data_IF_392600216057
#
_entry.id   IF_392600216057
#
_cell.length_a   1.000
_cell.length_b   1.000
_cell.length_c   1.000
_cell.angle_alpha   90.00
_cell.angle_beta   90.00
_cell.angle_gamma   90.00
#
_symmetry.space_group_name_H-M   'P 1'
#
loop_
_entity.id
_entity.type
_entity.pdbx_description
1 polymer ?
#
# COMPACT_ATOMS: atom_id res chain seq x y z
N UNK A 1 -32.00 -21.32 50.74
CA UNK A 1 -31.70 -20.62 49.40
C UNK A 1 -31.70 -21.18 48.97
N UNK A 2 -33.21 -20.10 47.47
CA UNK A 2 -33.33 -20.43 46.07
C UNK A 2 -32.40 -19.93 45.89
N UNK A 3 -31.47 -21.06 44.86
CA UNK A 3 -30.39 -20.73 43.94
C UNK A 3 -30.95 -19.48 42.58
N UNK A 4 -30.42 -18.64 42.50
CA UNK A 4 -30.82 -17.98 41.61
C UNK A 4 -30.70 -18.07 40.07
N UNK A 5 -31.23 -17.19 39.03
CA UNK A 5 -31.16 -18.23 37.62
C UNK A 5 -29.64 -18.61 37.52
N UNK A 6 -28.85 -18.08 37.96
CA UNK A 6 -27.40 -18.28 37.87
C UNK A 6 -27.03 -19.46 38.42
N UNK A 7 -27.28 -19.84 39.60
CA UNK A 7 -27.31 -20.93 40.45
C UNK A 7 -27.52 -22.61 39.56
N UNK A 8 -29.00 -21.77 39.17
CA UNK A 8 -29.76 -22.88 38.16
C UNK A 8 -29.09 -23.82 37.19
N UNK A 9 -28.68 -22.66 36.59
CA UNK A 9 -27.64 -22.53 35.30
C UNK A 9 -26.63 -23.72 35.70
N UNK A 10 -25.48 -23.04 36.38
CA UNK A 10 -24.70 -23.67 36.73
C UNK A 10 -24.82 -25.27 37.31
N UNK A 11 -25.61 -25.16 38.31
CA UNK A 11 -26.29 -26.63 38.60
C UNK A 11 -26.59 -27.27 37.13
N UNK A 12 -27.26 -27.49 36.67
CA UNK A 12 -27.59 -28.31 35.17
C UNK A 12 -26.70 -28.32 34.31
N UNK A 13 -25.47 -27.36 34.23
CA UNK A 13 -24.36 -27.55 33.42
C UNK A 13 -22.94 -28.47 34.30
N UNK A 14 -23.03 -28.24 35.36
CA UNK A 14 -21.88 -29.24 36.23
C UNK A 14 -22.42 -30.76 36.38
N UNK A 15 -23.53 -30.92 36.12
CA UNK A 15 -23.95 -32.37 36.65
C UNK A 15 -24.32 -33.03 35.37
N UNK A 16 -23.94 -32.46 34.38
CA UNK A 16 -24.35 -33.07 32.54
C UNK A 16 -22.88 -33.69 32.46
N UNK A 17 -23.52 -35.09 31.82
CA UNK A 17 -22.14 -35.39 30.95
C UNK A 17 -21.84 -34.57 29.65
N UNK A 18 -22.61 -34.20 29.16
CA UNK A 18 -22.65 -33.25 27.79
C UNK A 18 -21.45 -31.90 27.78
N UNK A 19 -21.10 -31.69 29.37
CA UNK A 19 -20.51 -30.82 29.62
C UNK A 19 -18.61 -30.67 29.45
N UNK A 20 -18.09 -32.12 29.56
CA UNK A 20 -16.48 -31.93 29.11
C UNK A 20 -17.05 -32.15 27.00
N UNK A 21 -17.80 -32.87 26.84
CA UNK A 21 -17.97 -32.39 25.37
C UNK A 21 -17.99 -31.41 24.40
N UNK A 22 -19.04 -30.29 25.37
CA UNK A 22 -19.06 -29.34 24.94
C UNK A 22 -17.26 -28.01 25.07
N UNK A 23 -16.74 -28.49 26.32
CA UNK A 23 -15.56 -28.02 26.75
C UNK A 23 -14.67 -28.43 25.55
N UNK A 24 -14.53 -29.56 25.18
CA UNK A 24 -13.75 -30.19 23.78
C UNK A 24 -14.10 -29.79 22.61
N UNK A 25 -15.12 -29.41 22.38
CA UNK A 25 -15.65 -28.85 21.29
C UNK A 25 -15.17 -27.32 20.92
N UNK A 26 -15.38 -26.41 22.06
CA UNK A 26 -14.95 -25.22 22.27
C UNK A 26 -13.72 -24.97 22.26
N UNK A 27 -13.11 -25.96 22.76
CA UNK A 27 -11.58 -25.93 22.46
C UNK A 27 -11.43 -26.30 21.28
N UNK A 28 -11.44 -27.10 20.55
CA UNK A 28 -10.95 -27.66 19.05
C UNK A 28 -11.73 -26.53 18.33
N UNK A 29 -12.64 -25.61 18.36
CA UNK A 29 -13.43 -24.76 17.57
C UNK A 29 -11.89 -23.28 18.26
N UNK A 30 -11.66 -23.14 18.99
CA UNK A 30 -10.87 -21.83 19.55
C UNK A 30 -9.53 -22.50 18.83
N UNK A 31 -9.04 -23.42 18.73
CA UNK A 31 -7.42 -23.92 17.96
C UNK A 31 -7.90 -23.68 16.29
N UNK A 32 -9.34 -24.45 16.06
CA UNK A 32 -9.02 -23.71 14.55
C UNK A 32 -9.27 -22.28 14.49
N UNK A 33 -10.26 -21.73 14.95
CA UNK A 33 -9.74 -20.27 14.74
C UNK A 33 -8.56 -19.68 14.89
N UNK A 34 -7.57 -20.17 15.84
CA UNK A 34 -6.58 -19.51 16.34
C UNK A 34 -5.72 -19.62 14.96
N UNK A 35 -5.87 -20.91 14.04
CA UNK A 35 -4.76 -21.47 12.99
C UNK A 35 -5.43 -20.46 11.98
N UNK A 36 -6.84 -20.59 11.56
CA UNK A 36 -7.28 -19.81 10.24
C UNK A 36 -7.65 -18.49 10.12
N UNK A 37 -7.71 -17.84 11.73
CA UNK A 37 -7.99 -16.23 11.49
C UNK A 37 -6.83 -15.51 11.29
N UNK A 38 -6.47 -14.83 9.96
CA UNK A 38 -5.63 -14.03 9.53
C UNK A 38 -4.82 -13.16 10.90
N UNK A 39 -3.35 -13.49 10.99
CA UNK A 39 -3.21 -12.07 12.19
C UNK A 39 -2.72 -11.23 11.66
N UNK A 40 -3.05 -10.09 11.17
CA UNK A 40 -2.98 -8.47 10.91
C UNK A 40 -2.67 -7.20 12.05
N UNK A 41 -1.77 -7.34 12.21
CA UNK A 41 -1.81 -6.33 13.35
C UNK A 41 -2.46 -4.59 13.12
N UNK A 42 -2.56 -4.29 11.70
CA UNK A 42 -2.93 -3.54 11.81
C UNK A 42 -3.85 -3.18 10.45
N UNK A 43 -4.72 -2.94 9.99
CA UNK A 43 -5.77 -2.63 8.83
C UNK A 43 -4.38 -2.39 7.75
N UNK A 44 -4.16 -3.06 6.58
CA UNK A 44 -3.86 -2.42 5.51
C UNK A 44 -4.08 -1.81 4.75
N UNK A 45 -4.40 -0.44 4.93
CA UNK A 45 -4.31 0.50 4.14
C UNK A 45 -3.67 0.83 3.09
N UNK A 46 -3.53 0.15 1.67
CA UNK A 46 -2.91 -0.01 0.90
C UNK A 46 -2.88 1.29 0.02
N UNK A 47 -2.57 2.92 0.30
CA UNK A 47 -2.46 3.31 -0.60
C UNK A 47 -1.12 3.67 -1.49
N UNK A 48 -1.19 3.07 -2.88
CA UNK A 48 -0.44 2.71 -3.60
C UNK A 48 0.52 3.39 -3.85
N UNK A 49 1.86 3.93 -4.01
CA UNK A 49 2.35 5.00 -4.86
C UNK A 49 3.45 4.89 -5.84
N UNK A 50 3.46 5.52 -6.53
CA UNK A 50 4.08 4.81 -8.02
C UNK A 50 5.68 6.08 -8.16
N UNK A 51 6.81 6.28 -7.66
CA UNK A 51 7.67 6.86 -7.99
C UNK A 51 8.37 6.65 -9.23
N UNK A 52 8.31 7.85 -9.94
CA UNK A 52 9.18 8.12 -11.76
C UNK A 52 10.13 8.85 -11.34
N UNK A 53 11.21 8.14 -11.89
CA UNK A 53 12.55 8.68 -11.73
C UNK A 53 13.23 9.55 -12.91
N UNK A 54 13.52 10.26 -13.42
CA UNK A 54 14.07 11.35 -14.14
C UNK A 54 15.15 11.42 -14.37
N UNK A 55 16.15 11.26 -15.26
CA UNK A 55 17.44 11.69 -15.56
C UNK A 55 17.25 12.71 -16.43
N UNK A 56 17.75 13.77 -15.92
CA UNK A 56 17.69 15.09 -16.74
C UNK A 56 19.51 15.48 -17.34
N UNK A 57 19.96 14.84 -17.35
CA UNK A 57 21.55 15.35 -17.39
C UNK A 57 21.92 16.50 -17.79
N UNK A 58 22.85 17.59 -17.13
CA UNK A 58 23.45 18.56 -17.50
C UNK A 58 22.80 19.77 -17.26
N UNK A 59 21.33 19.70 -16.89
CA UNK A 59 20.21 20.59 -16.69
C UNK A 59 20.51 21.01 -14.97
N UNK A 60 20.08 22.28 -14.69
CA UNK A 60 19.97 22.91 -13.78
C UNK A 60 18.58 22.40 -13.36
N UNK A 61 18.62 22.55 -11.89
CA UNK A 61 16.86 22.33 -11.24
C UNK A 61 15.85 23.36 -11.93
N UNK A 62 16.15 24.75 -11.99
CA UNK A 62 15.24 25.44 -12.85
C UNK A 62 14.68 25.14 -14.11
N UNK A 63 15.49 24.67 -14.95
CA UNK A 63 15.11 24.48 -16.19
C UNK A 63 14.64 23.02 -16.11
N UNK A 64 15.00 22.39 -15.27
CA UNK A 64 14.38 20.73 -15.35
C UNK A 64 12.84 20.87 -14.41
N UNK A 65 12.83 21.77 -13.75
CA UNK A 65 11.52 22.21 -13.26
C UNK A 65 10.35 22.32 -14.77
N UNK A 66 10.75 23.17 -14.90
CA UNK A 66 10.18 23.81 -16.26
C UNK A 66 10.06 22.60 -17.56
N UNK A 67 10.70 21.99 -18.02
CA UNK A 67 11.14 21.26 -19.01
C UNK A 67 10.51 19.79 -18.77
N UNK A 68 10.76 19.36 -17.63
CA UNK A 68 10.35 18.19 -17.52
C UNK A 68 9.69 18.03 -16.52
N UNK A 69 9.56 18.57 -15.14
CA UNK A 69 8.74 18.12 -13.83
C UNK A 69 7.28 18.68 -14.06
N UNK A 70 7.08 19.34 -14.72
CA UNK A 70 5.96 20.50 -14.71
C UNK A 70 5.26 19.49 -15.90
N UNK A 71 5.60 19.23 -17.12
CA UNK A 71 4.99 18.55 -18.10
C UNK A 71 5.00 17.07 -17.36
N UNK A 72 5.99 16.74 -16.86
CA UNK A 72 5.28 15.06 -16.06
C UNK A 72 4.32 15.20 -14.99
N UNK A 73 4.25 15.87 -14.40
CA UNK A 73 3.12 16.33 -13.19
C UNK A 73 1.63 16.52 -13.72
N UNK A 74 1.98 17.37 -15.02
CA UNK A 74 0.53 17.64 -16.02
C UNK A 74 0.02 15.59 -16.60
N UNK A 75 0.69 15.25 -16.73
CA UNK A 75 1.01 13.81 -17.45
C UNK A 75 -0.03 12.72 -16.57
N UNK A 76 0.93 12.94 -15.30
CA UNK A 76 0.33 11.75 -14.54
C UNK A 76 -1.12 12.11 -13.35
N UNK A 77 -1.19 13.71 -13.20
CA UNK A 77 -1.95 14.41 -12.66
C UNK A 77 -3.82 13.41 -13.70
N UNK A 78 -3.03 13.77 -14.73
CA UNK A 78 -4.52 13.37 -15.64
C UNK A 78 -4.74 11.74 -15.51
N UNK A 79 -3.75 11.20 -15.24
CA UNK A 79 -4.10 9.60 -14.89
C UNK A 79 -5.55 9.36 -13.64
N UNK A 80 -6.11 8.30 -14.34
CA UNK A 80 -7.53 7.92 -13.58
C UNK A 80 -6.75 7.11 -12.28
N UNK A 81 -7.69 7.48 -10.98
CA UNK A 81 -7.04 7.28 -9.76
C UNK A 81 -5.54 7.58 -8.92
N UNK A 82 -5.24 8.53 -9.48
CA UNK A 82 -4.38 9.63 -9.11
C UNK A 82 -5.47 10.48 -8.07
N UNK A 83 -4.67 10.49 -6.62
CA UNK A 83 -5.39 11.44 -5.92
C UNK A 83 -4.17 12.53 -5.78
N UNK A 84 -3.15 12.87 -5.39
CA UNK A 84 -2.26 13.23 -5.40
C UNK A 84 -0.40 12.94 -6.45
N UNK A 85 -0.32 14.66 -6.50
CA UNK A 85 1.08 14.25 -7.43
C UNK A 85 2.03 15.01 -6.65
N UNK A 86 3.21 14.45 -5.84
CA UNK A 86 4.59 15.23 -5.30
C UNK A 86 5.77 15.19 -6.47
N UNK A 87 6.32 16.32 -6.52
CA UNK A 87 7.69 16.01 -7.18
C UNK A 87 8.91 16.86 -6.47
N UNK A 88 9.91 16.59 -6.93
CA UNK A 88 10.94 16.95 -5.95
C UNK A 88 11.97 16.97 -7.19
N UNK A 89 12.46 18.22 -7.56
CA UNK A 89 13.83 18.36 -8.52
C UNK A 89 14.94 18.89 -7.91
N UNK A 90 15.98 17.98 -8.65
CA UNK A 90 17.52 18.98 -8.67
C UNK A 90 18.55 19.00 -9.45
N UNK A 91 19.56 19.14 -9.21
CA UNK A 91 20.32 19.38 -10.36
C UNK A 91 20.75 17.73 -11.41
N UNK A 92 20.67 17.63 -12.66
CA UNK A 92 20.63 16.35 -13.39
C UNK A 92 19.16 15.54 -12.98
N UNK A 93 18.28 15.89 -12.33
CA UNK A 93 17.40 14.67 -11.99
C UNK A 93 15.57 15.81 -11.63
N UNK A 94 14.54 14.55 -11.44
CA UNK A 94 13.40 14.86 -10.92
C UNK A 94 13.39 13.37 -10.49
N UNK A 95 12.38 13.74 -9.05
CA UNK A 95 11.23 12.28 -8.85
C UNK A 95 10.00 13.21 -8.29
N UNK A 96 8.78 12.38 -9.49
CA UNK A 96 7.82 12.24 -9.26
C UNK A 96 6.93 11.44 -8.72
N UNK A 97 6.04 12.22 -7.82
CA UNK A 97 5.27 10.54 -7.09
C UNK A 97 4.03 10.79 -7.13
N UNK A 98 3.50 9.53 -7.91
CA UNK A 98 2.19 9.72 -7.95
C UNK A 98 1.47 9.05 -6.87
N UNK A 99 0.71 9.50 -5.92
CA UNK A 99 -0.20 8.94 -5.11
C UNK A 99 -0.97 8.36 -5.54
N UNK A 100 -2.12 7.21 -5.81
CA UNK A 100 -2.98 6.62 -6.09
C UNK A 100 -4.51 6.59 -4.74
N UNK A 101 -5.61 6.33 -5.25
CA UNK A 101 -6.55 6.37 -4.18
C UNK A 101 -6.76 4.93 -3.78
N UNK A 102 -6.95 5.17 -1.83
CA UNK A 102 -7.23 3.67 -1.79
C UNK A 102 -7.87 2.44 -2.20
N UNK A 103 -7.49 1.35 -2.09
CA UNK A 103 -8.15 0.09 -2.86
C UNK A 103 -7.44 0.14 -4.36
N UNK A 104 -6.72 0.65 -5.09
CA UNK A 104 -6.46 0.32 -6.26
C UNK A 104 -5.14 -0.71 -6.19
N UNK A 105 -5.19 -1.04 -6.85
CA UNK A 105 -3.60 -2.22 -6.88
C UNK A 105 -2.67 -1.42 -6.93
N UNK A 106 -1.40 -2.05 -6.85
CA UNK A 106 -0.07 -1.21 -6.65
C UNK A 106 0.13 -1.99 -8.70
N UNK A 107 0.15 -3.13 -8.79
CA UNK A 107 0.64 -3.32 -10.13
C UNK A 107 -0.68 -2.84 -11.08
N UNK A 108 -1.63 -2.10 -11.34
CA UNK A 108 -2.89 -1.34 -12.20
C UNK A 108 -2.05 0.02 -11.58
N UNK A 109 -1.45 0.39 -10.80
CA UNK A 109 -1.15 1.81 -10.43
C UNK A 109 0.17 1.94 -11.33
N UNK A 110 1.42 1.46 -11.70
CA UNK A 110 1.91 0.73 -12.29
C UNK A 110 1.93 0.93 -13.61
N UNK A 111 1.06 -0.03 -13.96
CA UNK A 111 0.88 0.05 -15.42
C UNK A 111 0.35 0.96 -16.29
N UNK A 112 -1.32 1.77 -15.40
CA UNK A 112 -1.34 3.26 -15.69
C UNK A 112 -0.39 4.12 -15.95
N UNK A 113 0.49 4.46 -14.91
CA UNK A 113 2.08 5.42 -14.96
C UNK A 113 2.63 4.94 -16.28
N UNK A 114 2.88 3.51 -16.69
CA UNK A 114 3.71 3.41 -17.96
C UNK A 114 3.35 3.56 -19.15
N UNK A 115 1.74 3.71 -19.27
CA UNK A 115 0.95 3.66 -20.50
C UNK A 115 1.08 5.38 -20.89
N UNK A 116 0.09 5.66 -19.59
CA UNK A 116 0.22 7.50 -19.76
C UNK A 116 1.88 7.90 -20.25
N UNK A 117 2.94 7.79 -19.35
CA UNK A 117 4.11 8.32 -19.89
C UNK A 117 4.62 7.87 -21.30
N UNK A 118 3.97 6.44 -21.67
CA UNK A 118 4.79 5.88 -23.04
C UNK A 118 3.81 7.00 -23.76
N UNK A 119 2.46 7.19 -24.02
CA UNK A 119 1.44 7.70 -24.68
C UNK A 119 1.88 9.25 -25.27
N UNK A 120 2.96 9.75 -24.11
CA UNK A 120 2.97 11.25 -24.17
C UNK A 120 4.14 11.75 -23.94
N UNK A 121 5.39 10.56 -24.38
CA UNK A 121 7.15 11.02 -24.63
C UNK A 121 7.38 11.83 -25.40
N UNK A 122 6.43 12.48 -26.32
CA UNK A 122 6.85 13.45 -27.12
C UNK A 122 6.79 14.83 -26.34
N UNK A 123 5.61 15.12 -25.23
CA UNK A 123 5.76 16.16 -24.47
C UNK A 123 7.37 16.23 -23.47
N UNK A 124 8.38 15.57 -23.21
CA UNK A 124 9.22 15.36 -22.76
C UNK A 124 10.46 15.86 -23.67
N UNK A 125 11.61 16.68 -23.44
CA UNK A 125 12.45 16.69 -24.10
C UNK A 125 12.75 15.74 -24.77
N UNK A 126 14.06 16.28 -25.95
CA UNK A 126 14.64 15.36 -26.76
C UNK A 126 16.05 15.46 -26.17
N UNK A 127 16.27 14.24 -25.44
CA UNK A 127 17.36 14.14 -24.63
C UNK A 127 17.43 13.37 -22.60
N UNK A 128 15.85 13.51 -22.54
CA UNK A 128 16.43 13.02 -21.31
C UNK A 128 15.91 11.31 -22.04
N UNK A 129 16.62 10.69 -20.95
CA UNK A 129 15.90 9.08 -21.04
C UNK A 129 14.69 9.07 -20.74
N UNK A 130 13.67 7.59 -20.93
CA UNK A 130 12.92 7.14 -20.39
C UNK A 130 12.78 7.11 -18.79
N UNK A 131 11.87 7.42 -18.25
CA UNK A 131 11.88 7.49 -17.19
C UNK A 131 12.06 5.74 -16.04
N UNK A 132 12.37 5.74 -15.09
CA UNK A 132 12.40 4.69 -14.67
C UNK A 132 11.23 4.44 -13.58
N UNK A 133 10.27 3.64 -13.68
CA UNK A 133 8.69 3.43 -12.90
C UNK A 133 8.83 2.53 -11.70
N UNK A 134 8.91 3.11 -10.53
CA UNK A 134 8.64 1.73 -9.37
C UNK A 134 7.63 2.24 -8.44
N UNK A 135 6.72 1.06 -8.35
CA UNK A 135 5.98 1.06 -7.08
C UNK A 135 5.96 0.57 -6.25
N UNK A 136 5.76 1.40 -4.69
CA UNK A 136 5.92 1.46 -3.63
C UNK A 136 5.17 1.05 -2.71
N UNK A 137 5.15 0.13 -2.07
CA UNK A 137 4.02 -0.93 -1.47
C UNK A 137 4.37 -0.23 0.09
N UNK A 138 3.19 -0.76 1.09
CA UNK A 138 3.50 -0.72 2.46
C UNK A 138 4.59 -1.28 2.87
N UNK A 139 5.09 -2.51 2.08
CA UNK A 139 5.97 -3.43 2.34
C UNK A 139 7.19 -2.97 2.49
N UNK A 140 7.38 -1.95 1.33
CA UNK A 140 9.01 -0.89 1.23
C UNK A 140 9.70 -0.56 2.22
N UNK A 141 9.28 -1.55 3.69
CA UNK A 141 10.35 -0.53 4.69
C UNK A 141 11.27 -0.91 4.97
N UNK A 142 12.61 -0.53 4.96
CA UNK A 142 13.53 -0.90 4.85
C UNK A 142 13.90 -1.45 6.23
N UNK A 143 14.15 -3.13 6.47
CA UNK A 143 14.87 -3.71 7.47
C UNK A 143 15.80 -3.49 7.80
N UNK A 144 16.85 -2.94 7.10
CA UNK A 144 18.03 -2.74 7.88
C UNK A 144 19.03 -1.60 6.83
N UNK A 145 18.89 -0.38 7.89
CA UNK A 145 20.04 0.64 7.70
C UNK A 145 21.42 0.64 8.15
N UNK A 146 22.24 -0.01 7.10
CA UNK A 146 23.77 0.34 7.35
C UNK A 146 24.10 1.69 7.31
N UNK A 147 25.08 2.34 8.21
CA UNK A 147 25.38 3.47 8.26
C UNK A 147 27.00 3.49 8.37
N UNK A 148 27.91 3.55 6.80
CA UNK A 148 28.90 4.25 7.07
C UNK A 148 29.51 5.41 7.31
#
# INVERSE_FOLDING_TARGET
MKAGLAGGLTRAFIASPLTPLFLLAALALGLVALLTLPREEEPQISVPMVDIHVSANGMKADDAVKLVTEPLETIVKSIAGVEHVYSQTSDDGALVTARFEVGTSSDSAVLRVHEKLRANMDRIPVGVPEPLIVGRGIDDVAIVVVTL
#
